data_IF_803866734070
#
_entry.id   IF_803866734070
#
_cell.length_a   1.000
_cell.length_b   1.000
_cell.length_c   1.000
_cell.angle_alpha   90.00
_cell.angle_beta   90.00
_cell.angle_gamma   90.00
#
_symmetry.space_group_name_H-M   'P 1'
#
loop_
_entity.id
_entity.type
_entity.pdbx_description
1 polymer ?
#
# COMPACT_ATOMS: atom_id res chain seq x y z
N UNK A 1 17.07 16.57 13.07
CA UNK A 1 16.47 16.28 13.88
C UNK A 1 18.37 15.06 14.72
N UNK A 2 18.22 14.26 14.15
CA UNK A 2 19.08 13.22 14.63
C UNK A 2 20.14 13.99 15.27
N UNK A 3 21.06 14.66 14.28
CA UNK A 3 22.21 16.17 15.18
C UNK A 3 21.56 16.69 16.10
N UNK A 4 20.61 16.98 16.30
CA UNK A 4 20.01 17.69 17.68
C UNK A 4 19.81 16.95 18.80
N UNK A 5 19.34 15.40 18.47
CA UNK A 5 19.03 14.37 19.56
C UNK A 5 20.26 13.86 20.28
N UNK A 6 21.48 13.98 19.64
CA UNK A 6 22.81 13.28 19.59
C UNK A 6 23.47 14.69 20.25
N UNK A 7 23.50 15.66 20.33
CA UNK A 7 24.15 16.74 21.07
C UNK A 7 23.35 17.07 22.21
N UNK A 8 22.15 16.64 22.38
CA UNK A 8 21.33 16.64 23.34
C UNK A 8 21.78 15.74 24.55
N UNK A 9 21.95 14.91 24.02
CA UNK A 9 22.50 13.18 24.70
C UNK A 9 23.95 13.31 25.04
N UNK A 10 24.95 14.36 24.18
CA UNK A 10 26.19 14.31 24.49
C UNK A 10 26.21 15.45 25.73
N UNK A 11 25.12 16.34 25.99
CA UNK A 11 25.12 17.25 27.37
C UNK A 11 24.77 17.03 28.19
N UNK A 12 23.46 15.85 28.23
CA UNK A 12 23.39 15.31 29.63
C UNK A 12 24.18 13.92 30.28
N UNK A 13 24.77 13.08 29.55
CA UNK A 13 25.41 12.00 29.34
C UNK A 13 24.47 11.11 28.94
N UNK A 14 23.79 11.18 28.43
CA UNK A 14 22.77 10.43 27.50
C UNK A 14 22.52 9.99 26.45
N UNK A 15 23.89 9.88 25.76
CA UNK A 15 23.96 9.38 24.54
C UNK A 15 23.28 7.96 24.43
N UNK A 16 23.42 6.74 24.91
CA UNK A 16 22.98 5.78 24.48
C UNK A 16 21.47 5.75 25.08
N UNK A 17 20.43 6.24 25.54
CA UNK A 17 19.70 6.49 25.58
C UNK A 17 18.90 7.47 24.16
N UNK A 18 19.92 8.49 23.93
CA UNK A 18 19.16 9.30 22.58
C UNK A 18 19.57 8.37 21.54
N UNK A 19 20.43 7.27 21.62
CA UNK A 19 20.61 6.98 20.23
C UNK A 19 19.61 5.74 19.75
N UNK A 20 19.06 5.12 21.07
CA UNK A 20 17.90 3.81 21.32
C UNK A 20 16.66 4.72 20.89
N UNK A 21 16.27 5.76 21.38
CA UNK A 21 15.15 6.67 20.56
C UNK A 21 15.33 7.32 19.29
N UNK A 22 16.85 7.74 18.51
CA UNK A 22 16.93 7.34 17.34
C UNK A 22 16.19 6.01 16.31
N UNK A 23 16.69 5.34 17.01
CA UNK A 23 16.32 4.32 16.33
C UNK A 23 14.84 4.13 16.44
N UNK A 24 13.89 3.67 17.45
CA UNK A 24 12.88 3.62 17.51
C UNK A 24 12.02 4.56 16.12
N UNK A 25 12.56 6.10 16.79
CA UNK A 25 11.97 6.98 15.57
C UNK A 25 11.76 6.67 14.11
N UNK A 26 13.34 6.38 13.97
CA UNK A 26 13.18 5.99 12.48
C UNK A 26 12.43 4.43 12.35
N UNK A 27 12.31 2.96 12.68
CA UNK A 27 11.77 2.43 13.08
C UNK A 27 9.90 2.33 12.42
N UNK A 28 9.55 3.68 13.50
CA UNK A 28 8.52 3.72 13.29
C UNK A 28 7.87 4.70 11.97
N UNK A 29 9.06 5.41 11.41
CA UNK A 29 9.14 5.97 10.26
C UNK A 29 9.04 5.36 8.90
N UNK A 30 9.80 4.28 9.03
CA UNK A 30 9.64 3.40 8.18
C UNK A 30 8.35 2.35 8.45
N UNK A 31 7.60 1.59 9.09
CA UNK A 31 6.42 1.49 9.42
C UNK A 31 5.27 2.10 8.66
N UNK A 32 5.30 3.62 9.30
CA UNK A 32 4.23 4.17 8.46
C UNK A 32 4.35 4.29 6.86
N UNK A 33 5.55 4.89 6.07
CA UNK A 33 5.79 4.97 4.83
C UNK A 33 5.46 3.30 4.18
N UNK A 34 5.46 2.32 4.77
CA UNK A 34 5.38 1.24 4.24
C UNK A 34 3.97 0.96 4.33
N UNK A 35 3.34 1.27 5.41
CA UNK A 35 1.83 1.30 5.58
C UNK A 35 1.08 1.98 4.34
N UNK A 36 1.53 3.27 4.50
CA UNK A 36 1.06 4.57 3.12
C UNK A 36 1.55 3.63 1.52
N UNK A 37 2.50 2.93 1.60
CA UNK A 37 2.89 2.59 0.47
C UNK A 37 2.01 1.29 -0.19
N UNK A 38 1.38 0.63 0.61
CA UNK A 38 0.31 -0.59 0.60
C UNK A 38 -0.66 0.15 0.66
N UNK A 39 -1.41 1.11 1.55
CA UNK A 39 -2.63 1.81 1.29
C UNK A 39 -2.65 2.23 -0.42
N UNK A 40 -1.46 3.45 -0.51
CA UNK A 40 -1.32 3.23 -1.83
C UNK A 40 -1.90 2.49 -3.30
N UNK A 41 -0.99 1.01 -2.63
CA UNK A 41 -1.18 -0.13 -3.72
C UNK A 41 -2.60 -0.74 -4.36
N UNK A 42 -3.66 -0.73 -2.99
CA UNK A 42 -4.39 -1.20 -2.75
C UNK A 42 -5.76 -0.89 -3.68
N UNK A 43 -5.75 0.48 -4.00
CA UNK A 43 -6.75 1.05 -5.21
C UNK A 43 -6.48 0.28 -6.60
N UNK A 44 -5.15 0.01 -6.71
CA UNK A 44 -4.55 -0.59 -8.22
C UNK A 44 -4.88 -1.95 -8.04
N UNK A 45 -5.14 -2.99 -7.34
CA UNK A 45 -4.97 -3.66 -6.98
C UNK A 45 -6.66 -4.15 -7.07
N UNK A 46 -7.81 -3.25 -6.42
CA UNK A 46 -9.21 -3.27 -6.76
C UNK A 46 -9.59 -3.03 -8.33
N UNK A 47 -8.92 -1.97 -8.97
CA UNK A 47 -8.81 -1.72 -10.30
C UNK A 47 -8.54 -2.82 -11.38
N UNK A 48 -7.39 -3.77 -11.02
CA UNK A 48 -6.95 -5.08 -11.75
C UNK A 48 -8.04 -5.86 -11.40
N UNK A 49 -8.21 -6.16 -10.22
CA UNK A 49 -9.31 -7.74 -9.87
C UNK A 49 -10.65 -7.06 -10.98
N UNK A 50 -10.92 -5.84 -10.83
CA UNK A 50 -12.55 -5.18 -11.24
C UNK A 50 -12.46 -5.39 -12.68
N UNK A 51 -11.18 -5.23 -13.44
CA UNK A 51 -11.09 -5.57 -15.05
C UNK A 51 -11.33 -7.05 -15.29
N UNK A 52 -10.00 -7.66 -14.62
CA UNK A 52 -10.34 -9.47 -14.60
C UNK A 52 -11.28 -9.99 -14.36
N UNK A 53 -12.01 -9.63 -13.60
CA UNK A 53 -13.41 -9.79 -12.99
C UNK A 53 -14.78 -9.33 -14.45
N UNK A 54 -14.45 -8.29 -14.54
CA UNK A 54 -15.29 -7.57 -15.56
C UNK A 54 -15.23 -7.91 -16.86
N UNK A 55 -14.02 -8.50 -17.42
CA UNK A 55 -13.41 -9.48 -18.78
C UNK A 55 -14.13 -10.89 -18.76
N UNK A 56 -13.94 -11.35 -17.20
CA UNK A 56 -14.74 -12.64 -17.22
C UNK A 56 -16.10 -12.55 -17.68
N UNK A 57 -16.82 -11.48 -16.50
CA UNK A 57 -18.14 -11.61 -17.17
C UNK A 57 -18.55 -11.53 -18.49
N UNK A 58 -18.29 -10.48 -19.16
CA UNK A 58 -18.35 -10.17 -20.28
C UNK A 58 -18.22 -11.39 -21.40
N UNK A 59 -16.94 -11.97 -21.06
CA UNK A 59 -16.60 -13.03 -21.88
C UNK A 59 -17.55 -14.20 -21.78
N UNK A 60 -18.37 -14.30 -20.91
CA UNK A 60 -19.32 -15.48 -20.33
C UNK A 60 -20.42 -15.28 -20.65
N UNK A 61 -20.95 -13.68 -21.01
CA UNK A 61 -22.61 -13.41 -20.96
C UNK A 61 -22.61 -12.66 -22.94
N UNK A 62 -21.83 -12.31 -23.05
CA UNK A 62 -21.61 -12.22 -25.00
C UNK A 62 -22.57 -12.99 -26.08
N UNK A 63 -21.44 -14.37 -25.57
CA UNK A 63 -22.30 -15.23 -26.32
C UNK A 63 -23.74 -15.78 -26.38
N UNK A 64 -23.89 -15.41 -24.92
CA UNK A 64 -25.55 -15.85 -24.44
C UNK A 64 -26.35 -15.03 -25.62
N UNK A 65 -26.14 -13.56 -25.65
CA UNK A 65 -26.66 -12.06 -26.47
C UNK A 65 -26.23 -12.78 -27.95
N UNK A 66 -25.26 -13.38 -28.51
CA UNK A 66 -25.50 -13.55 -29.67
C UNK A 66 -26.18 -14.75 -30.19
N UNK A 67 -25.99 -15.46 -29.26
CA UNK A 67 -26.85 -16.99 -29.24
C UNK A 67 -28.53 -16.61 -29.41
N UNK A 68 -29.24 -15.40 -28.33
CA UNK A 68 -30.25 -14.78 -28.24
C UNK A 68 -31.05 -14.15 -29.76
N UNK A 69 -29.83 -13.40 -30.41
CA UNK A 69 -30.19 -13.17 -31.90
C UNK A 69 -29.83 -14.00 -32.40
N UNK A 70 -29.39 -15.27 -33.00
CA UNK A 70 -29.37 -15.98 -33.53
C UNK A 70 -30.97 -17.18 -33.78
N UNK A 71 -31.45 -17.32 -32.30
CA UNK A 71 -32.58 -17.91 -31.98
C UNK A 71 -34.00 -16.77 -32.29
N UNK A 72 -33.83 -15.58 -32.22
CA UNK A 72 -34.95 -14.20 -32.46
C UNK A 72 -34.81 -14.58 -33.85
N UNK A 73 -34.04 -14.96 -34.94
CA UNK A 73 -35.20 -14.56 -36.34
C UNK A 73 -35.44 -16.19 -36.64
#
# INVERSE_FOLDING_TARGET
MVTQMINVGEQTGTIDEMLDKIADFYDDEVDTAVEALLAAMEPMLIVFLGVVVGGMIVSMYLPIFDMINVVGQ
#
